data_IF_323889827709
#
_entry.id   IF_323889827709
#
_cell.length_a   1.000
_cell.length_b   1.000
_cell.length_c   1.000
_cell.angle_alpha   90.00
_cell.angle_beta   90.00
_cell.angle_gamma   90.00
#
_symmetry.space_group_name_H-M   'P 1'
#
loop_
_entity.id
_entity.type
_entity.pdbx_description
1 polymer ?
#
# COMPACT_ATOMS: atom_id res chain seq x y z
N UNK A 1 -64.52 -52.42 -66.04
CA UNK A 1 -65.35 -52.28 -65.25
C UNK A 1 -65.30 -51.28 -64.23
N UNK A 2 -65.92 -50.17 -64.21
CA UNK A 2 -65.60 -48.78 -62.62
C UNK A 2 -65.44 -49.57 -61.49
N UNK A 3 -64.78 -48.60 -60.74
CA UNK A 3 -65.21 -48.98 -59.71
C UNK A 3 -64.43 -47.94 -58.83
N UNK A 4 -65.34 -46.56 -58.52
CA UNK A 4 -64.94 -45.54 -57.65
C UNK A 4 -64.76 -45.67 -55.97
N UNK A 5 -63.94 -45.42 -55.24
CA UNK A 5 -64.02 -44.64 -53.90
C UNK A 5 -62.75 -43.97 -53.79
N UNK A 6 -62.14 -42.51 -53.43
CA UNK A 6 -63.27 -41.77 -52.35
C UNK A 6 -62.50 -41.17 -51.52
N UNK A 7 -62.56 -40.14 -50.95
CA UNK A 7 -61.77 -39.59 -49.63
C UNK A 7 -60.18 -38.83 -50.14
N UNK A 8 -59.46 -37.68 -49.44
CA UNK A 8 -60.56 -36.51 -48.99
C UNK A 8 -58.80 -35.53 -49.00
N UNK A 9 -59.40 -34.60 -48.82
CA UNK A 9 -58.89 -33.21 -48.54
C UNK A 9 -57.82 -33.41 -47.52
N UNK A 10 -56.88 -32.68 -47.40
CA UNK A 10 -56.30 -31.86 -46.79
C UNK A 10 -54.95 -30.95 -47.16
N UNK A 11 -54.38 -29.64 -46.93
CA UNK A 11 -52.87 -28.92 -47.41
C UNK A 11 -52.73 -28.87 -45.96
N UNK A 12 -50.99 -29.21 -46.05
CA UNK A 12 -50.10 -28.70 -45.13
C UNK A 12 -49.05 -27.80 -45.31
N UNK A 13 -49.89 -26.33 -45.15
CA UNK A 13 -48.79 -25.15 -45.39
C UNK A 13 -47.51 -25.49 -44.12
N UNK A 14 -46.83 -24.84 -44.31
CA UNK A 14 -45.71 -24.62 -43.22
C UNK A 14 -44.09 -23.77 -43.80
N UNK A 15 -44.69 -22.69 -43.29
CA UNK A 15 -43.63 -21.46 -43.86
C UNK A 15 -42.46 -21.21 -43.00
N UNK A 16 -41.69 -20.44 -42.80
CA UNK A 16 -40.88 -19.72 -42.22
C UNK A 16 -39.74 -20.64 -40.97
N UNK A 17 -38.80 -19.92 -40.75
CA UNK A 17 -37.95 -18.85 -40.92
C UNK A 17 -35.74 -18.86 -40.54
N UNK A 18 -35.61 -18.23 -40.91
CA UNK A 18 -34.49 -17.32 -40.06
C UNK A 18 -33.21 -18.29 -40.01
N UNK A 19 -31.80 -17.63 -40.64
CA UNK A 19 -30.90 -17.91 -40.54
C UNK A 19 -30.37 -17.36 -38.90
N UNK A 20 -29.99 -18.29 -37.69
CA UNK A 20 -29.35 -18.35 -36.74
C UNK A 20 -27.82 -18.32 -36.82
N UNK A 21 -27.59 -16.86 -36.17
CA UNK A 21 -26.18 -16.78 -35.68
C UNK A 21 -26.02 -17.81 -35.05
N UNK A 22 -24.31 -18.27 -35.71
CA UNK A 22 -23.61 -19.54 -35.71
C UNK A 22 -22.88 -18.96 -33.84
N UNK A 23 -23.34 -19.66 -33.20
CA UNK A 23 -23.16 -19.14 -31.77
C UNK A 23 -21.39 -20.13 -31.61
N UNK A 24 -20.62 -19.39 -32.10
CA UNK A 24 -18.80 -19.99 -31.49
C UNK A 24 -18.89 -19.86 -29.94
N UNK A 25 -18.15 -21.22 -29.89
CA UNK A 25 -17.74 -21.90 -28.36
C UNK A 25 -16.96 -20.85 -28.12
N UNK A 26 -17.22 -20.04 -27.22
CA UNK A 26 -16.11 -18.88 -26.50
C UNK A 26 -14.95 -20.08 -25.67
N UNK A 27 -15.22 -21.30 -25.72
CA UNK A 27 -14.26 -22.08 -25.19
C UNK A 27 -13.13 -22.33 -26.47
N UNK A 28 -13.59 -22.61 -27.60
CA UNK A 28 -13.32 -22.96 -28.76
C UNK A 28 -12.45 -21.64 -29.33
N UNK A 29 -12.87 -20.88 -29.19
CA UNK A 29 -12.26 -19.56 -29.27
C UNK A 29 -10.79 -19.16 -28.25
N UNK A 30 -11.23 -19.34 -26.88
CA UNK A 30 -9.92 -19.62 -26.20
C UNK A 30 -8.99 -20.44 -26.37
N UNK A 31 -9.42 -21.76 -26.89
CA UNK A 31 -8.61 -22.82 -27.19
C UNK A 31 -7.10 -22.29 -28.35
N UNK A 32 -7.96 -21.46 -29.30
CA UNK A 32 -6.88 -21.17 -30.91
C UNK A 32 -6.67 -20.28 -30.32
N UNK A 33 -6.60 -18.95 -29.48
CA UNK A 33 -5.95 -18.27 -28.98
C UNK A 33 -4.76 -18.79 -28.22
N UNK A 34 -4.96 -19.75 -27.48
CA UNK A 34 -4.07 -20.30 -26.75
C UNK A 34 -2.80 -21.06 -27.73
N UNK A 35 -3.34 -21.85 -28.52
CA UNK A 35 -2.36 -22.26 -29.94
C UNK A 35 -1.88 -21.15 -30.36
N UNK A 36 -2.22 -20.14 -30.57
CA UNK A 36 -1.57 -18.54 -31.03
C UNK A 36 -0.70 -18.21 -30.74
N UNK A 37 -0.22 -18.66 -29.16
CA UNK A 37 0.73 -18.35 -28.36
C UNK A 37 2.02 -18.49 -28.95
N UNK A 38 2.37 -19.70 -29.91
CA UNK A 38 3.65 -20.04 -30.43
C UNK A 38 3.61 -19.15 -31.95
N UNK A 39 3.50 -18.76 -31.76
CA UNK A 39 3.00 -17.66 -33.61
C UNK A 39 4.19 -16.58 -33.61
N UNK A 40 4.16 -15.86 -32.35
CA UNK A 40 4.27 -14.64 -32.93
C UNK A 40 5.74 -14.43 -31.98
N UNK A 41 6.44 -13.18 -32.56
CA UNK A 41 7.80 -13.34 -32.66
C UNK A 41 8.47 -13.08 -30.68
N UNK A 42 7.25 -12.44 -30.00
CA UNK A 42 7.46 -11.49 -29.11
C UNK A 42 5.99 -11.37 -28.70
N UNK A 43 5.80 -11.32 -27.04
CA UNK A 43 4.52 -10.55 -26.70
C UNK A 43 3.56 -10.04 -27.13
N UNK A 44 4.75 -9.02 -26.95
CA UNK A 44 3.89 -6.92 -27.32
C UNK A 44 3.25 -7.49 -28.88
N UNK A 45 3.78 -8.25 -29.80
CA UNK A 45 3.03 -8.26 -30.74
C UNK A 45 1.54 -9.14 -31.17
N UNK A 46 1.85 -10.18 -30.01
CA UNK A 46 0.97 -11.04 -29.27
C UNK A 46 -0.37 -9.67 -29.33
N UNK A 47 0.26 -9.49 -28.23
CA UNK A 47 -0.89 -8.12 -27.48
C UNK A 47 -1.67 -7.28 -28.19
N UNK A 48 -0.67 -6.78 -29.00
CA UNK A 48 -1.28 -6.05 -30.61
C UNK A 48 -2.62 -6.29 -31.63
N UNK A 49 -2.34 -8.28 -31.54
CA UNK A 49 -2.72 -8.55 -32.58
C UNK A 49 -3.84 -8.97 -31.85
N UNK A 50 -4.52 -9.07 -30.83
CA UNK A 50 -5.08 -9.45 -30.28
C UNK A 50 -6.36 -7.65 -29.40
N UNK A 51 -5.46 -6.93 -29.24
CA UNK A 51 -6.00 -5.46 -29.75
C UNK A 51 -6.65 -5.38 -30.63
N UNK A 52 -6.31 -5.40 -32.06
CA UNK A 52 -6.64 -5.38 -33.25
C UNK A 52 -7.90 -6.25 -33.38
N UNK A 53 -7.50 -7.65 -33.20
CA UNK A 53 -8.94 -8.79 -33.69
C UNK A 53 -10.64 -8.11 -32.86
N UNK A 54 -10.27 -7.28 -31.62
CA UNK A 54 -11.16 -6.65 -30.84
C UNK A 54 -11.77 -4.99 -31.28
N UNK A 55 -10.94 -4.55 -32.39
CA UNK A 55 -11.45 -3.45 -32.85
C UNK A 55 -11.08 -2.42 -32.45
N UNK A 56 -9.86 -2.59 -31.21
CA UNK A 56 -9.69 -1.62 -30.16
C UNK A 56 -8.33 -0.74 -31.20
N UNK A 57 -8.83 0.62 -30.91
CA UNK A 57 -7.23 1.70 -31.16
C UNK A 57 -6.38 1.86 -30.13
N UNK A 58 -5.15 1.80 -30.30
CA UNK A 58 -4.25 2.19 -29.42
C UNK A 58 -4.94 3.83 -28.64
N UNK A 59 -5.31 4.34 -28.70
CA UNK A 59 -6.01 5.58 -28.10
C UNK A 59 -6.87 4.96 -27.28
N UNK A 60 -7.78 4.63 -27.50
CA UNK A 60 -9.08 3.73 -26.42
C UNK A 60 -8.93 3.34 -25.56
N UNK A 61 -7.81 2.27 -25.90
CA UNK A 61 -6.98 1.33 -24.95
C UNK A 61 -6.18 2.67 -23.86
N UNK A 62 -6.16 3.76 -24.03
CA UNK A 62 -4.99 4.18 -23.38
C UNK A 62 -5.91 4.96 -22.28
N UNK A 63 -6.83 5.50 -23.19
CA UNK A 63 -8.29 5.82 -22.12
C UNK A 63 -8.67 5.05 -21.15
N UNK A 64 -9.10 3.73 -21.36
CA UNK A 64 -9.80 2.58 -20.47
C UNK A 64 -8.83 2.45 -19.51
N UNK A 65 -7.57 2.21 -19.83
CA UNK A 65 -6.29 1.81 -19.04
C UNK A 65 -5.81 2.68 -18.21
N UNK A 66 -5.83 4.18 -18.16
CA UNK A 66 -4.89 5.18 -18.10
C UNK A 66 -3.99 4.69 -18.05
N UNK A 67 -3.28 3.93 -19.38
CA UNK A 67 -1.56 4.19 -19.42
C UNK A 67 -1.88 4.99 -20.69
N UNK A 68 -0.53 5.52 -21.01
CA UNK A 68 -0.24 6.66 -21.93
C UNK A 68 -0.24 5.74 -23.47
N UNK A 69 -1.18 6.59 -24.72
CA UNK A 69 -0.93 5.66 -25.59
C UNK A 69 0.79 5.45 -26.10
N UNK A 70 1.46 6.31 -26.29
CA UNK A 70 3.30 5.91 -26.23
C UNK A 70 3.50 4.82 -25.19
N UNK A 71 3.08 4.52 -24.22
CA UNK A 71 3.64 3.54 -23.20
C UNK A 71 3.38 2.43 -24.06
N UNK A 72 1.79 2.38 -24.30
CA UNK A 72 1.25 0.90 -24.82
C UNK A 72 1.82 0.54 -26.49
N UNK A 73 2.07 1.37 -26.75
CA UNK A 73 3.38 1.35 -27.81
C UNK A 73 3.88 0.78 -27.92
N UNK A 74 4.94 1.39 -27.03
CA UNK A 74 5.96 0.42 -26.40
C UNK A 74 5.90 -0.64 -26.19
N UNK A 75 4.98 -1.05 -25.32
CA UNK A 75 4.62 -2.20 -25.10
C UNK A 75 4.49 -3.88 -26.08
N UNK A 76 3.86 -2.73 -26.76
CA UNK A 76 3.64 -3.59 -28.78
C UNK A 76 4.51 -4.12 -28.96
N UNK A 77 5.76 -2.54 -29.23
CA UNK A 77 7.02 -3.02 -29.46
C UNK A 77 8.09 -3.20 -28.79
N UNK A 78 7.89 -3.69 -27.50
CA UNK A 78 8.38 -4.12 -26.57
C UNK A 78 9.86 -3.39 -26.46
N UNK A 79 9.54 -2.15 -26.76
CA UNK A 79 10.55 -1.26 -26.81
C UNK A 79 10.97 -0.70 -25.21
N UNK A 80 11.76 -1.40 -24.38
CA UNK A 80 12.25 -1.06 -23.36
C UNK A 80 13.06 0.53 -22.91
N UNK A 81 13.26 1.20 -24.09
CA UNK A 81 13.81 2.66 -23.59
C UNK A 81 12.75 3.87 -23.79
N UNK A 82 11.67 3.49 -24.44
CA UNK A 82 10.90 4.15 -24.29
C UNK A 82 9.66 3.77 -23.05
N UNK A 83 10.07 3.09 -22.41
CA UNK A 83 9.43 2.48 -20.80
C UNK A 83 9.67 3.38 -20.09
N UNK A 84 9.07 3.66 -19.20
CA UNK A 84 9.54 4.34 -17.52
C UNK A 84 9.97 3.29 -16.98
N UNK A 85 10.81 2.93 -15.35
CA UNK A 85 11.12 2.55 -14.92
C UNK A 85 10.66 0.97 -14.48
N UNK A 86 11.22 -0.01 -14.82
CA UNK A 86 11.26 -1.60 -14.68
C UNK A 86 9.74 -1.50 -13.74
N UNK A 87 9.66 -1.41 -12.92
CA UNK A 87 8.21 -1.94 -12.06
C UNK A 87 6.93 -1.31 -12.52
N UNK A 88 6.96 0.25 -13.13
CA UNK A 88 5.52 0.66 -13.78
C UNK A 88 5.62 0.41 -14.82
N UNK A 89 6.75 -0.45 -15.82
CA UNK A 89 7.02 -0.88 -17.16
C UNK A 89 5.92 -2.61 -16.97
N UNK A 90 6.36 -2.97 -15.73
CA UNK A 90 5.61 -4.44 -15.61
C UNK A 90 4.48 -4.16 -15.18
N UNK A 91 3.96 -3.19 -14.25
CA UNK A 91 2.48 -2.70 -13.88
C UNK A 91 1.88 -2.25 -15.44
N UNK A 92 2.26 -1.65 -16.02
CA UNK A 92 1.13 -1.38 -17.34
C UNK A 92 1.01 -2.96 -18.23
N UNK A 93 2.21 -3.62 -18.49
CA UNK A 93 1.73 -5.00 -19.17
C UNK A 93 0.97 -5.77 -18.42
N UNK A 94 0.91 -5.54 -17.15
CA UNK A 94 -0.12 -6.57 -16.43
C UNK A 94 -1.67 -5.95 -16.31
N UNK A 95 -1.55 -4.46 -16.44
CA UNK A 95 -2.81 -3.70 -16.54
C UNK A 95 -3.49 -4.15 -18.06
N UNK A 96 -3.16 -4.08 -19.11
CA UNK A 96 -3.16 -3.95 -20.66
C UNK A 96 -3.30 -5.71 -20.96
N UNK A 97 -2.86 -6.25 -20.13
CA UNK A 97 -3.11 -8.00 -20.36
C UNK A 97 -4.55 -7.48 -19.82
N UNK A 98 -5.04 -7.49 -18.37
CA UNK A 98 -6.25 -7.20 -17.39
C UNK A 98 -7.34 -6.70 -18.93
N UNK A 99 -7.19 -5.88 -19.17
CA UNK A 99 -7.67 -5.03 -20.15
C UNK A 99 -8.49 -5.63 -21.43
N UNK A 100 -7.13 -6.63 -21.72
CA UNK A 100 -7.32 -7.27 -23.01
C UNK A 100 -7.72 -9.05 -22.29
N UNK A 101 -8.37 -8.79 -20.99
CA UNK A 101 -9.07 -10.41 -20.81
C UNK A 101 -7.83 -11.67 -20.74
N UNK A 102 -6.69 -11.40 -20.86
CA UNK A 102 -6.01 -12.37 -20.86
C UNK A 102 -5.37 -12.67 -19.55
N UNK A 103 -5.10 -13.94 -19.31
CA UNK A 103 -3.91 -14.18 -17.78
C UNK A 103 -3.08 -13.37 -17.77
N UNK A 104 -2.73 -12.03 -16.87
CA UNK A 104 -1.92 -11.56 -16.90
C UNK A 104 -0.17 -12.25 -16.28
N UNK A 105 -0.50 -13.40 -15.51
CA UNK A 105 1.05 -13.71 -15.32
C UNK A 105 1.93 -14.40 -16.45
N UNK A 106 1.73 -15.20 -17.10
CA UNK A 106 2.08 -15.59 -18.06
C UNK A 106 2.94 -14.70 -19.27
N UNK A 107 1.72 -13.47 -19.19
CA UNK A 107 2.47 -12.32 -19.95
C UNK A 107 3.32 -11.69 -19.63
N UNK A 108 3.62 -11.03 -18.10
CA UNK A 108 4.44 -10.22 -17.99
C UNK A 108 5.63 -11.37 -17.66
N UNK A 109 5.46 -12.44 -17.86
CA UNK A 109 6.63 -13.38 -17.83
C UNK A 109 7.11 -13.25 -18.91
N UNK A 110 6.71 -13.50 -20.54
CA UNK A 110 7.50 -13.72 -21.14
C UNK A 110 8.14 -12.15 -21.58
N UNK A 111 6.83 -11.10 -21.39
CA UNK A 111 7.57 -9.69 -21.42
C UNK A 111 8.96 -8.98 -20.30
N UNK A 112 8.97 -10.01 -19.78
CA UNK A 112 10.04 -9.69 -18.91
C UNK A 112 11.23 -10.25 -19.47
N UNK A 113 10.98 -11.27 -20.38
CA UNK A 113 12.02 -12.02 -20.83
C UNK A 113 12.14 -11.59 -22.57
N UNK A 114 11.33 -11.37 -23.29
CA UNK A 114 11.24 -10.29 -24.89
C UNK A 114 12.23 -9.01 -24.23
N UNK A 115 11.53 -8.24 -22.96
CA UNK A 115 12.19 -7.01 -23.14
C UNK A 115 13.75 -6.99 -22.59
N UNK A 116 14.06 -8.21 -21.99
CA UNK A 116 15.69 -8.35 -21.46
C UNK A 116 15.48 -7.65 -20.16
N UNK A 117 14.66 -7.54 -19.39
CA UNK A 117 14.28 -7.27 -18.11
C UNK A 117 15.01 -8.62 -17.16
N UNK A 118 15.68 -9.23 -17.35
CA UNK A 118 16.19 -10.41 -17.04
C UNK A 118 16.89 -10.59 -15.68
N UNK A 119 16.66 -10.86 -14.55
CA UNK A 119 17.50 -10.61 -13.30
C UNK A 119 18.00 -9.35 -12.52
N UNK A 120 18.21 -9.20 -11.05
CA UNK A 120 18.39 -8.33 -10.58
C UNK A 120 19.46 -7.83 -10.50
N UNK A 121 20.00 -6.50 -10.98
CA UNK A 121 21.25 -5.53 -10.74
C UNK A 121 21.51 -6.05 -9.48
N UNK A 122 22.96 -6.42 -9.22
CA UNK A 122 23.04 -6.86 -7.79
C UNK A 122 23.68 -5.01 -6.83
N UNK A 123 23.07 -4.05 -7.66
CA UNK A 123 23.52 -3.43 -7.04
C UNK A 123 22.74 -1.96 -5.67
N UNK A 124 22.00 -3.29 -4.94
CA UNK A 124 21.47 -2.58 -3.61
C UNK A 124 22.08 -3.58 -2.23
N UNK A 125 22.19 -4.91 -3.12
CA UNK A 125 22.57 -5.42 -1.59
C UNK A 125 24.13 -5.67 -1.07
N UNK A 126 24.82 -5.57 -1.80
CA UNK A 126 26.01 -4.74 -1.44
C UNK A 126 26.33 -3.60 -0.71
N UNK A 127 25.69 -2.88 -0.82
CA UNK A 127 25.88 -1.38 0.03
C UNK A 127 24.71 -1.30 1.25
N UNK A 128 23.70 -2.35 1.68
CA UNK A 128 23.71 -2.82 2.38
C UNK A 128 24.13 -3.22 3.78
N UNK A 129 25.05 -4.41 3.01
CA UNK A 129 26.00 -5.25 3.77
C UNK A 129 26.98 -4.48 4.56
N UNK A 130 27.75 -3.30 3.41
CA UNK A 130 29.18 -2.41 3.43
C UNK A 130 28.64 -1.57 4.79
N UNK A 131 27.27 -0.82 4.35
CA UNK A 131 26.69 -0.39 5.53
C UNK A 131 26.37 -0.98 7.12
N UNK A 132 26.10 -2.13 7.13
CA UNK A 132 25.99 -2.46 8.23
C UNK A 132 27.39 -3.33 8.73
N UNK A 133 28.28 -3.59 8.54
CA UNK A 133 29.40 -4.09 8.38
C UNK A 133 30.47 -3.11 9.02
N UNK A 134 30.00 -1.61 8.82
CA UNK A 134 30.56 -0.26 8.90
C UNK A 134 29.97 0.37 10.39
N UNK A 135 28.94 0.02 10.60
CA UNK A 135 28.27 0.32 11.78
C UNK A 135 28.68 -0.38 13.02
N UNK A 136 28.54 -1.59 13.15
CA UNK A 136 29.06 -2.22 13.86
C UNK A 136 30.69 -2.54 14.48
N UNK A 137 31.69 -1.99 13.49
CA UNK A 137 33.11 -1.67 13.48
C UNK A 137 32.86 -0.80 15.10
N UNK A 138 32.35 0.51 14.90
CA UNK A 138 31.92 2.18 15.79
C UNK A 138 31.32 1.99 16.84
N UNK A 139 30.71 0.68 17.22
CA UNK A 139 29.90 0.97 18.33
C UNK A 139 30.69 0.46 19.12
N UNK A 140 31.98 -0.06 19.41
CA UNK A 140 32.59 -0.65 20.53
C UNK A 140 32.99 0.13 21.09
N UNK A 141 33.88 1.10 20.92
CA UNK A 141 34.78 2.51 21.42
C UNK A 141 34.47 3.69 21.88
N UNK A 142 32.36 3.62 21.66
CA UNK A 142 32.09 4.75 21.84
C UNK A 142 31.28 4.74 23.04
N UNK A 143 31.03 3.50 23.39
CA UNK A 143 30.03 3.26 24.96
C UNK A 143 30.72 3.84 26.58
N UNK A 144 32.34 3.59 26.17
CA UNK A 144 32.89 4.11 27.66
C UNK A 144 33.15 4.87 27.73
N UNK A 145 33.81 5.45 26.92
CA UNK A 145 34.24 7.28 26.64
C UNK A 145 33.05 8.08 27.64
N UNK A 146 31.80 7.93 26.67
CA UNK A 146 30.62 8.88 26.66
C UNK A 146 30.42 8.69 28.06
N UNK A 147 30.40 7.51 28.80
CA UNK A 147 30.00 7.02 30.46
C UNK A 147 30.86 8.09 30.98
N UNK A 148 32.09 7.71 30.85
CA UNK A 148 33.00 8.51 31.72
C UNK A 148 33.05 9.96 31.76
N UNK A 149 32.67 10.63 30.70
CA UNK A 149 32.22 12.51 30.36
C UNK A 149 31.50 12.14 31.27
N UNK A 150 30.35 10.86 31.30
CA UNK A 150 29.16 11.69 31.54
C UNK A 150 29.36 12.03 33.74
N UNK A 151 29.99 10.73 33.76
CA UNK A 151 29.99 10.18 34.82
C UNK A 151 31.42 11.72 35.58
N UNK A 152 31.92 12.51 34.99
CA UNK A 152 32.91 13.28 35.31
C UNK A 152 32.19 14.13 36.17
N UNK A 153 30.83 14.60 34.83
CA UNK A 153 30.12 15.91 34.74
C UNK A 153 29.32 15.81 36.00
N UNK A 154 28.88 14.97 36.05
CA UNK A 154 28.11 14.53 37.50
C UNK A 154 28.76 15.11 38.58
N UNK A 155 29.99 14.56 38.68
CA UNK A 155 30.62 14.54 40.06
C UNK A 155 31.16 16.22 39.70
N UNK A 156 31.66 16.96 38.95
CA UNK A 156 31.62 18.11 38.74
C UNK A 156 30.10 19.07 38.74
N UNK A 157 29.01 18.89 38.57
CA UNK A 157 27.92 19.54 39.30
C UNK A 157 27.64 19.35 40.63
N UNK A 158 28.20 17.76 40.98
CA UNK A 158 27.80 17.76 42.83
C UNK A 158 28.22 18.53 43.73
N UNK A 159 29.58 19.16 42.85
CA UNK A 159 30.89 19.67 43.69
C UNK A 159 30.42 21.19 43.26
N UNK A 160 30.06 21.58 42.52
CA UNK A 160 29.56 22.95 42.26
C UNK A 160 28.19 23.33 43.24
N UNK A 161 27.42 22.26 43.74
CA UNK A 161 26.43 22.58 44.40
C UNK A 161 26.79 22.62 45.43
N UNK A 162 27.67 21.72 45.62
CA UNK A 162 28.00 21.60 47.86
C UNK A 162 29.06 23.37 47.86
N UNK A 163 29.93 23.78 47.09
CA UNK A 163 30.68 24.96 47.32
C UNK A 163 29.75 26.29 47.18
N UNK A 164 28.51 26.24 46.36
CA UNK A 164 28.06 27.36 46.59
C UNK A 164 26.72 27.77 47.24
N UNK A 165 26.18 26.77 48.09
CA UNK A 165 25.07 26.54 48.80
C UNK A 165 25.36 27.34 50.31
N UNK A 166 25.23 28.59 50.17
CA UNK A 166 25.17 29.37 51.60
C UNK A 166 23.32 29.19 51.85
N UNK A 167 22.92 28.04 52.48
CA UNK A 167 21.52 28.20 53.35
C UNK A 167 21.18 29.16 53.88
N UNK A 168 20.96 30.13 53.61
CA UNK A 168 19.95 31.24 54.40
C UNK A 168 18.37 30.96 54.64
N UNK A 169 18.78 30.23 55.97
CA UNK A 169 16.79 29.72 56.12
C UNK A 169 16.38 31.28 56.69
N UNK A 170 14.80 31.07 56.56
CA UNK A 170 13.83 32.11 55.99
C UNK A 170 13.52 32.69 57.47
N UNK A 171 13.78 34.34 57.25
CA UNK A 171 13.22 35.49 58.17
C UNK A 171 12.94 36.61 57.64
N UNK A 172 11.53 37.44 57.55
CA UNK A 172 10.91 37.93 58.39
C UNK A 172 11.15 39.40 57.34
N UNK A 173 10.10 40.14 56.35
CA UNK A 173 9.38 41.56 56.59
C UNK A 173 10.31 42.43 55.88
N UNK A 174 9.78 43.09 55.28
CA UNK A 174 9.32 44.31 55.25
C UNK A 174 9.68 45.00 53.88
N UNK A 175 8.99 45.69 52.72
CA UNK A 175 8.82 47.41 51.73
C UNK A 175 10.18 47.36 50.67
N UNK A 176 9.49 47.32 49.92
CA UNK A 176 9.46 48.27 49.26
C UNK A 176 10.65 48.79 47.57
N UNK A 177 10.31 48.28 46.67
CA UNK A 177 11.15 48.70 45.72
C UNK A 177 10.19 48.13 44.56
N UNK A 178 9.65 48.54 43.71
CA UNK A 178 8.69 47.94 42.42
C UNK A 178 9.81 48.28 41.23
N UNK A 179 9.70 46.45 41.16
CA UNK A 179 10.37 47.23 39.15
C UNK A 179 9.78 47.39 38.28
N UNK A 180 9.43 47.94 37.43
CA UNK A 180 8.51 48.18 36.02
C UNK A 180 8.59 46.89 35.69
N UNK A 181 7.05 46.11 35.37
CA UNK A 181 7.42 45.05 34.83
C UNK A 181 6.72 45.08 33.52
N UNK A 182 7.46 44.94 32.28
CA UNK A 182 7.08 44.51 31.33
C UNK A 182 6.37 44.06 31.01
N UNK A 183 5.25 44.07 30.60
CA UNK A 183 4.14 43.39 30.64
C UNK A 183 4.43 42.41 29.38
N UNK A 184 4.71 41.21 29.14
CA UNK A 184 4.91 40.37 27.54
C UNK A 184 3.11 40.45 27.36
N UNK A 185 3.44 41.07 25.95
CA UNK A 185 2.48 40.93 25.06
C UNK A 185 1.27 39.67 25.14
N UNK A 186 0.41 39.63 25.44
CA UNK A 186 -1.09 38.57 25.69
C UNK A 186 -0.77 37.45 24.75
N UNK A 187 -0.03 36.22 24.80
CA UNK A 187 -0.08 35.25 24.74
C UNK A 187 -1.26 35.09 23.78
N UNK A 188 -1.69 34.58 22.58
CA UNK A 188 -2.92 34.32 22.27
C UNK A 188 -3.58 33.32 23.21
N UNK A 189 -4.73 33.43 23.62
CA UNK A 189 -5.19 32.23 24.37
C UNK A 189 -5.08 31.11 24.14
N UNK A 190 -5.27 29.62 24.21
CA UNK A 190 -4.81 28.74 24.12
C UNK A 190 -6.27 28.64 23.17
N UNK A 191 -6.21 28.24 22.12
CA UNK A 191 -7.16 27.74 20.92
C UNK A 191 -7.93 26.77 22.07
N UNK A 192 -9.08 26.32 21.89
CA UNK A 192 -9.98 25.04 22.21
C UNK A 192 -9.65 23.88 21.56
N UNK A 193 -8.33 22.82 22.05
CA UNK A 193 -8.08 21.86 21.19
C UNK A 193 -8.75 20.38 21.96
N UNK A 194 -9.73 19.61 20.84
CA UNK A 194 -10.53 18.70 21.28
C UNK A 194 -9.56 17.58 20.59
N UNK A 195 -9.18 16.58 20.97
CA UNK A 195 -8.35 15.28 20.72
C UNK A 195 -9.46 14.27 19.83
N UNK A 196 -8.63 13.60 18.65
CA UNK A 196 -9.51 12.43 18.06
C UNK A 196 -9.94 12.00 18.85
N UNK A 197 -11.57 11.04 18.77
CA UNK A 197 -12.10 9.67 19.21
C UNK A 197 -12.17 8.99 18.52
N UNK A 198 -12.71 7.87 19.01
CA UNK A 198 -12.61 6.51 17.68
C UNK A 198 -13.99 6.61 17.60
N UNK A 199 -14.67 6.76 16.38
CA UNK A 199 -15.88 6.67 15.71
C UNK A 199 -16.56 4.87 15.80
N UNK A 200 -15.99 4.70 15.20
CA UNK A 200 -15.93 3.29 14.35
C UNK A 200 -14.66 2.65 14.55
N UNK A 201 -14.73 0.94 15.55
CA UNK A 201 -14.19 0.46 15.61
C UNK A 201 -14.22 -1.15 15.00
N UNK A 202 -12.51 -1.75 14.56
CA UNK A 202 -12.83 -2.44 13.82
C UNK A 202 -12.30 -4.01 14.09
N UNK A 203 -12.30 -5.02 15.10
CA UNK A 203 -11.41 -5.53 15.32
C UNK A 203 -10.94 -6.49 14.41
N UNK A 204 -9.51 -6.79 14.55
CA UNK A 204 -8.57 -7.50 13.91
C UNK A 204 -9.22 -9.18 13.56
N UNK A 205 -9.30 -9.63 12.33
CA UNK A 205 -9.42 -11.11 12.38
C UNK A 205 -7.95 -11.99 12.81
N UNK A 206 -7.99 -12.92 13.85
CA UNK A 206 -7.15 -13.52 13.81
C UNK A 206 -6.67 -14.56 12.66
N UNK A 207 -5.25 -14.53 12.21
CA UNK A 207 -4.67 -15.31 11.24
C UNK A 207 -4.43 -16.78 11.54
N UNK A 208 -5.47 -18.06 11.53
CA UNK A 208 -5.18 -19.64 11.40
C UNK A 208 -4.16 -19.84 10.90
N UNK A 209 -3.23 -18.56 9.97
CA UNK A 209 -2.39 -19.34 9.06
C UNK A 209 -0.93 -19.31 10.13
N UNK A 210 -1.05 -18.00 10.52
CA UNK A 210 -0.22 -18.17 12.10
C UNK A 210 -0.33 -19.33 13.47
N UNK A 211 -0.87 -19.47 13.51
CA UNK A 211 -1.33 -20.39 14.77
C UNK A 211 -0.20 -21.68 15.26
N UNK A 212 0.18 -22.36 14.21
CA UNK A 212 1.21 -23.09 14.39
C UNK A 212 2.38 -22.80 14.57
N UNK A 213 3.07 -21.09 14.52
CA UNK A 213 4.13 -20.68 15.16
C UNK A 213 3.71 -19.58 16.28
N UNK A 214 2.31 -19.38 16.59
CA UNK A 214 2.18 -18.29 17.56
C UNK A 214 2.22 -18.72 19.03
N UNK A 215 2.18 -18.17 19.75
CA UNK A 215 2.25 -17.86 21.40
C UNK A 215 0.64 -18.17 21.70
N UNK A 216 0.11 -18.04 23.27
CA UNK A 216 -0.99 -17.70 23.74
C UNK A 216 -1.62 -16.40 23.31
N UNK A 217 -0.91 -15.58 23.14
CA UNK A 217 -1.05 -14.20 22.94
C UNK A 217 -0.11 -13.69 22.23
N UNK A 218 -0.73 -12.83 21.18
CA UNK A 218 0.43 -12.10 20.25
C UNK A 218 0.12 -10.82 20.27
N UNK A 219 0.91 -9.77 19.94
CA UNK A 219 0.65 -8.31 20.13
C UNK A 219 1.53 -7.82 19.22
N UNK A 220 0.32 -6.39 18.19
CA UNK A 220 1.09 -5.81 17.32
C UNK A 220 1.05 -4.18 17.63
N UNK A 221 2.13 -3.46 17.46
CA UNK A 221 1.65 -2.12 18.03
C UNK A 221 1.75 -1.24 16.90
N UNK A 222 0.90 -0.48 16.36
CA UNK A 222 1.07 0.27 15.53
C UNK A 222 0.82 2.08 15.14
N UNK A 223 1.75 2.42 14.91
CA UNK A 223 1.83 4.01 14.50
C UNK A 223 1.10 4.69 13.13
N UNK A 224 0.19 5.55 13.26
CA UNK A 224 -0.69 6.07 12.25
C UNK A 224 -1.01 7.54 12.63
N UNK A 225 -1.83 8.07 11.57
CA UNK A 225 -2.37 9.32 11.55
C UNK A 225 -3.69 9.63 11.67
N UNK A 226 -4.54 10.07 12.31
CA UNK A 226 -6.01 10.62 11.76
C UNK A 226 -5.74 11.48 10.86
N UNK A 227 -6.75 11.61 9.86
CA UNK A 227 -6.52 12.48 8.60
C UNK A 227 -7.64 13.87 9.76
N UNK A 228 -7.67 14.91 8.84
CA UNK A 228 -8.76 15.88 9.32
C UNK A 228 -10.54 15.39 8.86
N UNK A 229 -10.16 14.48 7.83
CA UNK A 229 -11.68 13.73 7.72
C UNK A 229 -11.72 12.44 8.50
N UNK A 230 -11.53 12.37 9.85
CA UNK A 230 -11.83 11.17 10.74
C UNK A 230 -10.74 9.80 10.18
N UNK A 231 -10.27 9.87 8.87
CA UNK A 231 -9.70 8.39 8.31
C UNK A 231 -8.06 7.87 8.60
N UNK A 232 -7.40 6.83 9.02
CA UNK A 232 -6.37 6.47 9.25
C UNK A 232 -5.58 6.49 8.03
N UNK A 233 -4.21 7.09 7.83
CA UNK A 233 -3.29 7.15 7.17
C UNK A 233 -1.79 7.18 7.86
N UNK A 234 -1.23 6.97 6.59
CA UNK A 234 0.96 6.47 6.99
C UNK A 234 0.53 5.39 8.36
N UNK A 235 -0.11 4.32 8.52
CA UNK A 235 -0.31 3.15 9.39
C UNK A 235 1.64 2.42 9.05
N UNK A 236 1.72 2.31 9.93
CA UNK A 236 3.16 1.57 10.33
C UNK A 236 3.47 0.54 11.54
N UNK A 237 3.90 -0.93 11.44
CA UNK A 237 4.07 -1.38 12.77
C UNK A 237 5.20 -1.20 13.43
N UNK A 238 5.24 -0.51 14.38
CA UNK A 238 6.44 0.17 15.44
C UNK A 238 6.89 -1.38 16.47
N UNK A 239 6.01 -2.22 16.54
CA UNK A 239 6.42 -3.74 17.75
C UNK A 239 5.64 -4.38 17.16
N UNK A 240 6.45 -5.69 16.95
CA UNK A 240 5.37 -6.98 17.09
C UNK A 240 6.47 -7.87 17.75
N UNK A 241 5.28 -8.82 18.49
CA UNK A 241 5.78 -10.28 19.10
C UNK A 241 5.93 -11.20 17.64
N UNK A 242 5.14 -11.26 17.09
CA UNK A 242 5.32 -11.90 16.04
C UNK A 242 4.42 -11.47 14.41
N UNK A 243 5.92 -11.27 13.36
CA UNK A 243 5.45 -10.90 12.21
C UNK A 243 3.99 -11.11 11.37
N UNK A 244 4.20 -12.47 11.36
CA UNK A 244 2.83 -12.80 10.98
C UNK A 244 0.95 -12.32 11.42
N UNK A 245 1.31 -11.58 12.36
CA UNK A 245 0.17 -11.02 12.74
C UNK A 245 -0.15 -9.39 12.27
N UNK A 246 1.24 -8.94 11.80
CA UNK A 246 0.95 -7.70 11.32
C UNK A 246 0.12 -7.26 10.23
N UNK A 247 -0.16 -8.09 9.10
CA UNK A 247 -0.84 -7.64 8.04
C UNK A 247 -2.56 -7.74 8.72
N UNK A 248 -2.90 -8.11 10.09
CA UNK A 248 -4.10 -8.37 10.43
C UNK A 248 -4.79 -7.09 11.24
N UNK A 249 -3.45 -6.64 12.10
CA UNK A 249 -3.69 -5.19 12.49
C UNK A 249 -3.81 -4.24 11.41
N UNK A 250 -2.93 -4.09 10.76
CA UNK A 250 -3.18 -2.89 10.09
C UNK A 250 -4.28 -2.97 9.01
N UNK A 251 -4.94 -4.29 8.41
CA UNK A 251 -5.89 -4.61 8.03
C UNK A 251 -6.85 -3.83 8.93
N UNK A 252 -7.38 -3.99 10.10
CA UNK A 252 -8.51 -3.68 10.69
C UNK A 252 -8.28 -2.46 11.13
N UNK A 253 -7.08 -1.48 11.29
CA UNK A 253 -7.13 -0.30 11.59
C UNK A 253 -7.10 0.61 10.58
N UNK A 254 -6.89 0.31 9.04
CA UNK A 254 -7.36 1.11 8.14
C UNK A 254 -9.15 0.84 7.88
N UNK A 255 -9.77 -0.06 8.16
CA UNK A 255 -11.39 0.44 8.32
C UNK A 255 -11.77 0.97 9.55
N UNK A 256 -11.04 1.67 10.41
CA UNK A 256 -11.49 2.59 11.41
C UNK A 256 -11.84 3.81 10.98
N UNK A 257 -12.77 4.57 11.93
CA UNK A 257 -12.89 5.81 11.77
C UNK A 257 -13.20 6.48 12.83
N UNK A 258 -12.60 8.41 13.08
CA UNK A 258 -12.30 8.61 14.04
C UNK A 258 -13.10 10.19 13.83
N UNK A 259 -13.63 10.73 14.88
CA UNK A 259 -14.09 12.22 14.88
C UNK A 259 -12.58 12.59 14.73
N UNK A 260 -12.56 14.14 13.82
CA UNK A 260 -10.87 14.05 13.87
C UNK A 260 -11.09 14.94 15.02
N UNK A 261 -9.35 15.45 15.42
CA UNK A 261 -8.99 16.75 16.27
C UNK A 261 -9.69 18.08 15.35
N UNK A 262 -10.36 18.55 16.44
CA UNK A 262 -10.53 19.96 16.31
C UNK A 262 -9.70 20.76 16.88
N UNK A 263 -9.17 21.87 16.49
CA UNK A 263 -8.83 22.97 17.07
C UNK A 263 -9.65 24.45 16.41
N UNK A 264 -9.91 25.08 17.93
CA UNK A 264 -10.50 26.44 17.50
C UNK A 264 -12.14 26.15 16.49
N UNK A 265 -12.37 24.34 16.24
CA UNK A 265 -13.65 24.12 16.00
C UNK A 265 -12.88 23.56 14.47
N UNK A 266 -12.05 24.05 14.07
CA UNK A 266 -11.43 23.38 12.61
C UNK A 266 -10.88 22.30 12.54
N UNK A 267 -11.13 21.46 11.92
CA UNK A 267 -10.63 19.92 11.98
C UNK A 267 -9.41 19.65 11.16
N UNK A 268 -8.05 19.37 12.09
CA UNK A 268 -6.98 19.37 11.65
C UNK A 268 -6.03 17.89 11.92
N UNK A 269 -5.20 17.35 11.35
CA UNK A 269 -4.91 15.91 11.10
C UNK A 269 -4.25 15.76 12.99
N UNK A 270 -4.60 14.41 12.78
CA UNK A 270 -3.50 13.72 14.58
C UNK A 270 -2.27 13.20 14.21
N UNK A 271 -0.98 13.40 14.31
CA UNK A 271 -0.55 12.38 13.96
C UNK A 271 0.40 11.67 14.87
N UNK A 272 1.32 10.46 14.72
CA UNK A 272 1.38 10.26 15.22
C UNK A 272 0.80 9.03 16.92
N UNK A 273 -0.47 8.70 16.48
CA UNK A 273 -1.11 8.09 17.22
C UNK A 273 -0.49 6.61 17.06
N UNK A 274 -0.31 6.23 18.56
CA UNK A 274 -0.38 4.51 18.83
C UNK A 274 -1.47 4.13 18.89
N UNK A 275 -1.41 2.32 18.39
CA UNK A 275 -2.82 1.92 19.16
C UNK A 275 -1.75 0.08 19.20
N UNK A 276 -2.01 -0.82 20.05
CA UNK A 276 -1.79 -2.23 20.38
C UNK A 276 -2.96 -2.92 20.45
N UNK A 277 -2.66 -3.70 19.05
CA UNK A 277 -3.93 -5.05 18.97
C UNK A 277 -3.00 -6.45 19.58
N UNK A 278 -3.93 -7.05 20.67
CA UNK A 278 -3.64 -8.05 21.28
C UNK A 278 -4.62 -9.43 20.00
N UNK A 279 -4.22 -10.43 20.25
CA UNK A 279 -4.40 -11.39 19.53
C UNK A 279 -4.17 -12.72 20.28
N UNK A 280 -5.53 -13.12 20.75
CA UNK A 280 -5.61 -14.21 21.59
C UNK A 280 -6.02 -15.67 20.77
N UNK A 281 -5.28 -16.70 21.12
CA UNK A 281 -6.06 -17.55 20.25
C UNK A 281 -7.57 -18.16 20.55
N UNK A 282 -8.25 -18.57 19.65
CA UNK A 282 -9.72 -18.66 19.81
C UNK A 282 -9.94 -20.36 20.46
#
# INVERSE_FOLDING_TARGET
>A
MLQSAGCETEGRSVATANGSAEIVDMADARARLAADAGEFEHVGARLAAIRESRGVSLSEAAGRTHIRENHLAAIEAVDGAALPARPYALGFVRTYAEFLELDPRPVVEQFKFDAGYEAPQPVEAEKFRAAEDAADAEGRDMSLTVFIAIIAFIIWCAWQITLTAKVTPLGEEAAGAAPVIETPAPEPAPGVVVDPRVAERVEPVYPFSCAPAARASETVTVAFTVTATGRVAGERVTGSTNDCFDAAALNALRRWRFEPKTVDGAAKPAYDRVETFRFERP
#
